data_IF_104588640388
#
_entry.id   IF_104588640388
#
_cell.length_a   1.000
_cell.length_b   1.000
_cell.length_c   1.000
_cell.angle_alpha   90.00
_cell.angle_beta   90.00
_cell.angle_gamma   90.00
#
_symmetry.space_group_name_H-M   'P 1'
#
loop_
_entity.id
_entity.type
_entity.pdbx_description
1 polymer ?
#
# COMPACT_ATOMS: atom_id res chain seq x y z
N UNK A 1 3.06 25.70 -16.60
CA UNK A 1 2.11 24.60 -16.72
C UNK A 1 2.12 24.62 -15.46
N UNK A 2 0.86 24.33 -14.87
CA UNK A 2 0.58 23.55 -13.42
C UNK A 2 1.42 22.36 -13.32
N UNK A 3 2.18 21.38 -11.91
CA UNK A 3 2.72 20.54 -12.23
C UNK A 3 1.41 20.05 -11.43
N UNK A 4 0.76 19.10 -11.81
CA UNK A 4 -0.08 17.89 -11.42
C UNK A 4 -1.50 17.33 -11.73
N UNK A 5 -1.74 17.94 -13.50
CA UNK A 5 -2.97 18.02 -14.04
C UNK A 5 -3.30 16.36 -14.70
N UNK A 6 -2.49 15.82 -15.24
CA UNK A 6 -2.29 14.44 -15.87
C UNK A 6 -2.57 13.12 -15.03
N UNK A 7 -2.59 13.50 -13.76
CA UNK A 7 -2.59 11.95 -12.51
C UNK A 7 -4.06 11.49 -13.22
N UNK A 8 -4.32 10.37 -13.26
CA UNK A 8 -5.42 9.86 -12.71
C UNK A 8 -6.11 9.53 -11.30
N UNK A 9 -7.04 9.48 -11.49
CA UNK A 9 -7.64 9.74 -9.92
C UNK A 9 -7.35 8.28 -9.31
N UNK A 10 -7.40 8.21 -8.19
CA UNK A 10 -7.77 7.22 -7.19
C UNK A 10 -8.90 6.03 -7.85
N UNK A 11 -8.62 4.94 -7.86
CA UNK A 11 -9.70 4.14 -9.00
C UNK A 11 -10.90 3.95 -7.95
N UNK A 12 -10.57 4.18 -7.04
CA UNK A 12 -11.67 3.50 -5.71
C UNK A 12 -11.91 5.16 -5.12
N UNK A 13 -11.81 5.99 -5.32
CA UNK A 13 -12.23 6.98 -4.58
C UNK A 13 -13.68 7.60 -4.02
N UNK A 14 -14.71 7.29 -5.09
CA UNK A 14 -16.16 7.55 -5.02
C UNK A 14 -16.38 6.47 -3.51
N UNK A 15 -15.72 5.40 -3.14
CA UNK A 15 -15.82 4.50 -2.45
C UNK A 15 -15.18 4.49 -1.29
N UNK A 16 -14.41 5.42 -1.06
CA UNK A 16 -12.99 5.29 0.14
C UNK A 16 -13.46 5.38 1.30
N UNK A 17 -13.52 4.72 2.27
CA UNK A 17 -14.21 5.51 3.62
C UNK A 17 -13.67 6.61 4.37
N UNK A 18 -14.07 7.19 5.40
CA UNK A 18 -13.37 8.47 6.12
C UNK A 18 -11.99 8.08 6.79
N UNK A 19 -11.89 6.98 6.98
CA UNK A 19 -10.72 6.90 7.40
C UNK A 19 -9.52 6.47 7.28
N UNK A 20 -10.15 6.42 5.61
CA UNK A 20 -8.99 6.67 4.90
C UNK A 20 -8.68 8.03 3.75
N UNK A 21 -9.73 8.61 4.02
CA UNK A 21 -9.42 9.87 3.60
C UNK A 21 -8.19 10.93 3.48
N UNK A 22 -7.15 11.31 3.20
CA UNK A 22 -6.24 11.95 3.30
C UNK A 22 -5.21 11.06 3.89
N UNK A 23 -5.43 9.95 4.04
CA UNK A 23 -4.33 8.68 4.16
C UNK A 23 -4.03 8.28 2.87
N UNK A 24 -4.33 7.95 1.87
CA UNK A 24 -3.80 7.36 0.39
C UNK A 24 -3.90 8.24 -0.11
N UNK A 25 -2.83 8.14 -1.36
CA UNK A 25 -2.44 8.82 -2.58
C UNK A 25 -3.96 9.07 -2.92
N UNK A 26 -4.26 10.28 -3.73
CA UNK A 26 -5.44 10.79 -4.35
C UNK A 26 -5.32 10.77 -5.79
N UNK A 27 -3.89 10.04 -6.59
CA UNK A 27 -3.87 9.38 -7.83
C UNK A 27 -3.77 8.15 -7.84
N UNK A 28 -3.67 6.93 -8.97
CA UNK A 28 -3.48 6.25 -9.16
C UNK A 28 -2.03 5.76 -9.73
N UNK A 29 -1.42 4.67 -9.36
CA UNK A 29 0.16 4.61 -9.28
C UNK A 29 0.02 3.09 -10.13
N UNK A 30 1.30 3.08 -10.54
CA UNK A 30 1.51 2.22 -11.47
C UNK A 30 2.44 1.16 -10.71
N UNK A 31 2.52 -0.13 -10.15
CA UNK A 31 2.91 -1.33 -9.11
C UNK A 31 4.26 -1.27 -10.06
N UNK A 32 4.32 -1.59 -11.49
CA UNK A 32 5.61 -2.21 -11.93
C UNK A 32 6.36 -0.51 -12.21
N UNK A 33 5.64 0.94 -12.32
CA UNK A 33 7.06 1.48 -12.24
C UNK A 33 7.44 1.86 -10.58
N UNK A 34 6.57 1.83 -9.73
CA UNK A 34 6.81 1.84 -8.54
C UNK A 34 8.23 0.70 -8.32
N UNK A 35 8.06 -0.11 -8.44
CA UNK A 35 9.61 -1.28 -8.26
C UNK A 35 10.27 -0.98 -9.38
N UNK A 36 10.40 -0.63 -10.38
CA UNK A 36 11.19 -0.21 -11.33
C UNK A 36 12.40 1.05 -10.45
N UNK A 37 11.39 1.76 -9.68
CA UNK A 37 12.31 2.87 -8.99
C UNK A 37 13.62 2.03 -8.33
N UNK A 38 14.91 2.82 -8.62
CA UNK A 38 16.31 2.43 -8.19
C UNK A 38 16.36 3.61 -6.90
N UNK A 39 15.71 2.63 -5.84
CA UNK A 39 15.93 3.33 -4.25
C UNK A 39 16.41 2.50 -3.08
N UNK A 40 17.25 3.24 -2.11
CA UNK A 40 17.96 2.22 -1.58
C UNK A 40 17.36 1.78 -0.41
N UNK A 41 17.13 0.35 -0.40
CA UNK A 41 16.75 -0.56 0.88
C UNK A 41 17.48 0.01 2.02
N UNK A 42 16.50 0.62 3.24
CA UNK A 42 16.61 1.25 4.67
C UNK A 42 15.79 0.50 5.45
N UNK A 43 16.46 0.33 6.97
CA UNK A 43 14.67 -0.25 8.06
C UNK A 43 13.70 1.29 8.35
N UNK A 44 12.87 0.55 9.10
CA UNK A 44 11.63 1.11 9.70
C UNK A 44 11.42 0.47 11.04
N UNK A 45 11.30 0.56 11.54
CA UNK A 45 10.46 0.46 13.10
C UNK A 45 9.31 -0.04 12.86
N UNK A 46 8.71 -1.74 12.79
CA UNK A 46 7.15 -1.79 12.56
C UNK A 46 6.28 -0.35 12.99
N UNK A 47 6.19 -0.13 14.01
CA UNK A 47 5.21 0.43 15.01
C UNK A 47 5.13 1.88 14.33
N UNK A 48 6.37 2.33 13.31
CA UNK A 48 5.68 3.62 12.52
C UNK A 48 4.67 2.96 11.40
N UNK A 49 4.21 2.12 11.51
CA UNK A 49 3.93 1.95 10.37
C UNK A 49 2.39 0.92 10.84
N UNK A 50 2.83 0.46 11.92
CA UNK A 50 1.49 -0.36 12.27
C UNK A 50 -0.01 0.13 12.42
N UNK A 51 -0.11 1.49 12.83
CA UNK A 51 -1.27 2.16 12.60
C UNK A 51 -2.03 1.98 10.98
N UNK A 52 -1.55 1.78 9.65
CA UNK A 52 -1.89 1.52 9.03
C UNK A 52 -2.48 0.36 8.90
N UNK A 53 -1.96 -0.97 9.73
CA UNK A 53 -2.91 -2.40 10.16
C UNK A 53 -4.00 -2.35 11.03
N UNK A 54 -4.39 -0.76 11.16
CA UNK A 54 -6.20 -0.93 12.12
C UNK A 54 -6.74 0.11 10.98
N UNK A 55 -6.14 0.03 9.32
CA UNK A 55 -7.09 0.82 8.55
C UNK A 55 -7.85 -0.13 7.53
N UNK A 56 -8.69 0.13 7.40
CA UNK A 56 -9.99 -0.31 6.02
C UNK A 56 -8.79 -1.03 4.97
N UNK A 57 -7.78 -1.64 4.69
CA UNK A 57 -7.50 -1.60 3.46
C UNK A 57 -7.78 -2.67 2.49
N UNK A 58 -8.23 -4.10 3.14
CA UNK A 58 -8.64 -5.30 1.96
C UNK A 58 -10.13 -5.34 1.70
N UNK A 59 -10.62 -5.73 0.47
CA UNK A 59 -11.33 -6.51 -0.18
C UNK A 59 -12.19 -7.45 0.74
N UNK A 60 -13.37 -7.52 0.95
CA UNK A 60 -14.07 -8.71 1.80
C UNK A 60 -15.70 -8.51 0.96
N UNK A 61 -15.87 -9.95 0.59
CA UNK A 61 -17.37 -10.10 0.22
C UNK A 61 -17.56 -9.28 -0.98
N UNK A 62 -16.57 -9.42 -1.98
CA UNK A 62 -16.96 -8.54 -3.08
C UNK A 62 -16.58 -6.72 -3.26
N UNK A 63 -16.42 -6.41 -1.49
CA UNK A 63 -16.51 -5.20 -2.04
C UNK A 63 -14.86 -4.02 -1.45
N UNK A 64 -14.57 -3.37 -1.87
CA UNK A 64 -13.13 -2.37 -1.17
C UNK A 64 -13.41 -2.25 -0.19
N UNK A 65 -12.08 -1.94 0.51
CA UNK A 65 -12.02 -1.37 2.09
C UNK A 65 -12.76 -1.79 3.02
N UNK A 66 -13.62 -3.08 3.50
CA UNK A 66 -13.99 -4.10 4.41
C UNK A 66 -13.39 -4.63 5.39
N UNK A 67 -12.41 -4.75 4.99
CA UNK A 67 -11.44 -5.13 6.36
C UNK A 67 -10.40 -5.06 6.70
N UNK A 68 -9.57 -4.95 8.10
CA UNK A 68 -7.92 -4.54 8.28
C UNK A 68 -7.38 -5.41 8.35
N UNK A 69 -6.04 -5.49 8.39
CA UNK A 69 -5.12 -6.40 8.33
C UNK A 69 -4.93 -6.61 9.66
N UNK A 70 -5.64 -6.54 10.97
CA UNK A 70 -5.29 -6.81 12.21
C UNK A 70 -6.68 -7.88 12.20
N UNK A 71 -7.83 -7.19 11.57
CA UNK A 71 -8.94 -7.93 11.80
C UNK A 71 -9.16 -9.65 10.79
N UNK A 72 -8.09 -9.79 9.99
CA UNK A 72 -7.70 -10.61 9.38
C UNK A 72 -6.47 -11.54 10.16
N UNK A 73 -5.42 -11.23 10.96
CA UNK A 73 -5.02 -11.84 11.94
C UNK A 73 -5.56 -12.26 13.02
N UNK A 74 -6.62 -11.59 13.70
CA UNK A 74 -7.52 -11.73 14.94
C UNK A 74 -8.82 -13.02 14.30
N UNK A 75 -8.97 -13.32 12.96
CA UNK A 75 -9.94 -13.83 12.70
C UNK A 75 -9.39 -14.84 11.11
N UNK A 76 -8.05 -15.74 11.25
CA UNK A 76 -7.92 -16.13 9.96
C UNK A 76 -8.65 -17.44 9.32
N UNK A 77 -9.90 -17.44 9.99
CA UNK A 77 -10.53 -18.56 9.48
C UNK A 77 -11.67 -18.14 8.25
N UNK A 78 -12.26 -16.89 8.90
CA UNK A 78 -12.73 -15.87 8.23
C UNK A 78 -12.60 -15.18 7.21
N UNK A 79 -11.07 -14.69 7.28
CA UNK A 79 -10.19 -14.21 6.08
C UNK A 79 -9.65 -14.95 5.50
N UNK A 80 -9.81 -16.03 5.60
CA UNK A 80 -8.67 -17.17 4.98
C UNK A 80 -7.72 -16.89 3.87
N UNK A 81 -8.65 -16.09 3.19
CA UNK A 81 -7.74 -15.68 1.78
C UNK A 81 -6.83 -15.00 1.80
N UNK A 82 -7.21 -13.50 2.63
CA UNK A 82 -6.14 -12.71 2.62
C UNK A 82 -5.21 -13.00 3.91
N UNK A 83 -5.64 -13.96 5.06
CA UNK A 83 -4.40 -14.21 5.56
C UNK A 83 -3.59 -15.30 4.76
N UNK A 84 -3.71 -16.16 4.05
CA UNK A 84 -3.53 -16.74 3.49
C UNK A 84 -2.32 -16.30 2.23
N UNK A 85 -2.69 -15.45 1.94
CA UNK A 85 -1.95 -14.34 0.99
C UNK A 85 -0.85 -13.53 2.16
N UNK A 86 -1.21 -12.93 3.18
CA UNK A 86 -0.40 -12.53 4.16
C UNK A 86 0.89 -13.82 4.79
N UNK A 87 0.38 -14.96 4.87
CA UNK A 87 1.43 -16.09 5.28
C UNK A 87 2.07 -16.19 3.92
N UNK A 88 1.88 -16.16 2.80
CA UNK A 88 2.69 -16.62 1.79
C UNK A 88 3.91 -15.32 1.27
N UNK A 89 3.16 -13.91 1.77
CA UNK A 89 4.16 -12.38 1.18
C UNK A 89 5.74 -12.65 1.82
N UNK A 90 6.06 -12.98 0.56
CA UNK A 90 7.77 -12.78 1.03
C UNK A 90 8.17 -11.62 1.46
N UNK A 91 9.05 -11.84 2.81
CA UNK A 91 9.45 -10.75 3.32
C UNK A 91 10.81 -9.93 3.67
N UNK A 92 11.62 -11.19 2.20
CA UNK A 92 12.82 -10.85 1.81
C UNK A 92 12.86 -9.23 0.38
N UNK A 93 11.47 -9.25 0.16
CA UNK A 93 11.25 -7.75 -0.10
C UNK A 93 10.72 -6.69 0.31
N UNK A 94 11.34 -5.65 0.27
CA UNK A 94 10.99 -4.55 0.98
C UNK A 94 9.77 -3.78 0.87
N UNK A 95 9.37 -3.39 1.54
CA UNK A 95 7.63 -2.77 1.77
C UNK A 95 8.26 -0.64 0.85
N UNK A 96 7.26 -0.65 -0.54
CA UNK A 96 7.44 0.66 -0.64
C UNK A 96 6.31 1.72 0.17
N UNK A 97 7.44 2.60 1.02
CA UNK A 97 6.63 3.21 1.45
C UNK A 97 6.73 5.03 1.35
N UNK A 98 5.70 6.20 1.34
CA UNK A 98 6.47 7.21 0.79
C UNK A 98 5.59 8.37 2.34
N UNK A 99 6.43 9.20 2.71
CA UNK A 99 5.89 10.41 3.77
C UNK A 99 4.95 10.48 3.30
N UNK A 100 3.75 10.59 3.60
CA UNK A 100 2.48 12.02 3.68
C UNK A 100 2.33 12.48 5.30
N UNK A 101 2.75 14.18 5.41
CA UNK A 101 2.40 14.60 6.05
C UNK A 101 3.19 14.25 7.39
N UNK A 102 4.24 13.97 7.53
CA UNK A 102 5.27 13.25 8.60
C UNK A 102 4.49 11.71 8.85
N UNK A 103 3.84 11.07 7.86
CA UNK A 103 3.88 9.54 8.48
C UNK A 103 3.74 8.78 7.57
N UNK A 104 4.84 7.73 7.56
CA UNK A 104 4.69 6.80 6.32
C UNK A 104 3.85 6.47 6.07
N UNK A 105 3.30 6.23 4.67
CA UNK A 105 2.00 5.22 4.40
C UNK A 105 3.20 4.42 3.58
N UNK A 106 2.28 3.70 3.18
CA UNK A 106 2.59 1.75 2.26
C UNK A 106 1.89 2.29 1.15
N UNK A 107 3.04 2.55 0.05
CA UNK A 107 2.51 2.19 -1.60
C UNK A 107 1.91 0.50 -1.89
N UNK A 108 2.76 -0.16 -1.10
CA UNK A 108 2.58 -1.42 -1.67
C UNK A 108 3.78 -2.77 -0.53
N UNK A 109 3.31 -3.72 -0.21
CA UNK A 109 3.48 -4.44 0.74
C UNK A 109 2.65 -4.26 1.69
N UNK A 110 1.48 -4.25 1.97
CA UNK A 110 0.73 -4.51 3.43
C UNK A 110 0.39 -5.99 3.67
N UNK A 111 0.72 -6.96 3.29
CA UNK A 111 1.01 -8.23 3.95
C UNK A 111 2.00 -8.81 4.19
N UNK A 112 3.40 -7.87 3.45
CA UNK A 112 4.51 -8.11 3.94
C UNK A 112 4.99 -7.40 5.38
N UNK A 113 3.72 -6.36 5.19
CA UNK A 113 4.00 -5.57 6.70
C UNK A 113 2.80 -6.30 8.00
N UNK A 114 1.90 -6.58 7.79
CA UNK A 114 1.68 -8.02 8.67
C UNK A 114 1.95 -8.93 8.76
N UNK A 115 2.56 -9.60 7.84
CA UNK A 115 3.66 -11.14 7.85
C UNK A 115 4.69 -10.97 9.54
N UNK A 116 5.77 -9.52 8.39
CA UNK A 116 6.44 -8.94 9.43
C UNK A 116 6.00 -8.81 11.10
N UNK A 117 4.59 -8.17 11.36
CA UNK A 117 4.38 -8.34 12.71
C UNK A 117 4.20 -9.54 13.53
N UNK A 118 3.48 -10.28 12.43
CA UNK A 118 3.17 -11.35 12.86
C UNK A 118 4.41 -12.51 13.47
N UNK A 119 5.12 -12.14 12.77
CA UNK A 119 6.67 -12.77 13.13
C UNK A 119 7.08 -12.24 14.62
N UNK A 120 6.54 -11.44 15.05
CA UNK A 120 7.68 -10.61 15.97
C UNK A 120 8.25 -9.63 15.86
N UNK A 121 9.10 -9.14 14.47
CA UNK A 121 10.01 -8.46 14.00
C UNK A 121 9.58 -6.93 14.27
N UNK A 122 10.62 -6.17 14.99
CA UNK A 122 10.58 -4.78 15.31
C UNK A 122 10.49 -3.85 14.17
N UNK A 123 11.14 -4.55 13.43
CA UNK A 123 12.06 -3.52 11.91
C UNK A 123 11.22 -4.34 10.92
N UNK A 124 11.43 -2.97 9.73
CA UNK A 124 10.99 -4.06 8.34
C UNK A 124 12.11 -3.30 6.96
N UNK A 125 12.14 -3.71 5.82
CA UNK A 125 12.88 -3.16 5.45
C UNK A 125 12.13 -2.73 4.08
N UNK A 126 12.33 -1.41 4.02
CA UNK A 126 11.90 -0.42 3.27
C UNK A 126 12.64 0.13 2.16
N UNK A 127 11.69 0.77 0.95
CA UNK A 127 12.10 1.89 -0.45
C UNK A 127 11.30 2.73 0.09
N UNK A 128 11.99 4.11 0.59
CA UNK A 128 11.08 5.36 0.53
C UNK A 128 11.16 5.99 -0.40
N UNK A 129 10.37 6.26 -1.20
CA UNK A 129 9.93 6.80 -2.24
C UNK A 129 9.24 8.49 -1.60
N UNK A 130 10.57 9.44 -2.29
CA UNK A 130 10.37 10.91 -2.40
C UNK A 130 9.29 10.88 -2.93
N UNK A 131 8.49 12.83 -2.66
CA UNK A 131 7.53 13.18 -3.20
C UNK A 131 7.83 13.75 -4.41
N UNK A 132 8.18 14.08 -5.04
CA UNK A 132 9.49 14.10 -6.42
C UNK A 132 9.36 12.73 -7.15
N UNK A 133 9.17 11.37 -6.44
CA UNK A 133 9.07 10.39 -7.63
C UNK A 133 7.78 10.34 -7.77
N UNK A 134 7.00 10.81 -7.22
CA UNK A 134 5.41 10.14 -7.10
C UNK A 134 4.85 10.47 -8.37
N UNK A 135 5.01 11.23 -9.40
CA UNK A 135 4.66 11.81 -10.47
C UNK A 135 5.35 10.90 -11.46
N UNK A 136 6.32 9.89 -11.05
CA UNK A 136 7.29 8.63 -12.00
C UNK A 136 6.40 7.46 -12.06
N UNK A 137 5.43 7.48 -11.39
CA UNK A 137 4.87 5.88 -11.02
C UNK A 137 3.47 6.37 -11.37
N UNK A 138 3.37 7.83 -11.49
CA UNK A 138 1.71 8.08 -11.46
C UNK A 138 1.18 7.82 -12.86
N UNK A 139 -0.61 7.00 -12.69
CA UNK A 139 -1.02 6.31 -14.08
C UNK A 139 -1.60 8.17 -14.57
N UNK A 140 -1.60 7.52 -16.16
CA UNK A 140 -2.08 8.66 -17.18
C UNK A 140 -2.69 8.59 -18.13
N UNK A 141 -3.73 9.58 -18.49
CA UNK A 141 -4.98 8.76 -19.39
C UNK A 141 -4.35 8.62 -21.12
N UNK A 142 -2.87 8.69 -21.14
CA UNK A 142 -2.60 7.74 -22.30
C UNK A 142 -1.60 6.45 -22.14
N UNK A 143 -1.99 6.02 -20.61
CA UNK A 143 -0.93 4.80 -20.34
C UNK A 143 -2.56 4.05 -20.84
N UNK A 144 -1.73 2.60 -21.59
CA UNK A 144 -2.87 1.95 -22.19
C UNK A 144 -3.06 0.74 -20.97
N UNK A 145 -4.36 0.78 -21.07
CA UNK A 145 -5.01 -0.22 -20.25
C UNK A 145 -4.25 -1.70 -20.19
N UNK A 146 -3.52 -2.05 -20.43
CA UNK A 146 -3.24 -3.86 -20.41
C UNK A 146 -4.14 -4.23 -19.28
N UNK A 147 -5.06 -3.97 -19.23
CA UNK A 147 -6.03 -4.52 -18.20
C UNK A 147 -6.68 -5.66 -18.61
N UNK A 148 -6.10 -6.55 -19.66
CA UNK A 148 -6.85 -7.43 -20.43
C UNK A 148 -5.97 -9.10 -20.06
N UNK A 149 -6.47 -9.73 -18.84
CA UNK A 149 -6.44 -11.22 -18.34
C UNK A 149 -7.10 -11.54 -17.11
#
# INVERSE_FOLDING_TARGET
>A
MLPGMDRLPFPLADVLPDALRGVLLDFWWDTERLWALDLPVTTLPVADLSWLLDLPMWAYGGAPFQVTPHQVAADPVRYAEQYARTMAADVAFPLHVTDRGGRPLVLDGMHRLLRTELAGWGEVAVKVVPAAALDDIARRPDDTDSLAK
#
